data_IF_140454207605
#
_entry.id   IF_140454207605
#
_cell.length_a   1.000
_cell.length_b   1.000
_cell.length_c   1.000
_cell.angle_alpha   90.00
_cell.angle_beta   90.00
_cell.angle_gamma   90.00
#
_symmetry.space_group_name_H-M   'P 1'
#
loop_
_entity.id
_entity.type
_entity.pdbx_description
1 polymer ?
#
# COMPACT_ATOMS: atom_id res chain seq x y z
N UNK A 1 4.87 -22.98 -28.21
CA UNK A 1 5.10 -23.62 -27.02
C UNK A 1 4.52 -23.22 -25.83
N UNK A 2 3.30 -24.24 -25.53
CA UNK A 2 2.66 -24.10 -24.41
C UNK A 2 3.08 -24.52 -23.26
N UNK A 3 3.55 -23.91 -22.19
CA UNK A 3 4.51 -24.49 -21.14
C UNK A 3 3.32 -25.08 -20.29
N UNK A 4 3.29 -25.89 -20.07
CA UNK A 4 2.25 -27.40 -19.45
C UNK A 4 2.76 -27.55 -18.05
N UNK A 5 3.51 -27.14 -17.54
CA UNK A 5 4.29 -26.76 -16.17
C UNK A 5 4.29 -26.15 -15.75
N UNK A 6 3.43 -25.81 -14.08
CA UNK A 6 3.44 -24.77 -13.36
C UNK A 6 5.15 -24.79 -12.66
N UNK A 7 6.07 -23.51 -13.21
CA UNK A 7 6.83 -23.31 -12.66
C UNK A 7 7.35 -22.46 -11.65
N UNK A 8 8.10 -22.61 -10.52
CA UNK A 8 8.54 -21.92 -9.44
C UNK A 8 8.52 -20.45 -10.17
N UNK A 9 8.63 -19.08 -9.37
CA UNK A 9 9.51 -18.18 -9.85
C UNK A 9 11.48 -18.47 -10.18
N UNK A 10 11.66 -19.27 -9.02
CA UNK A 10 13.19 -19.52 -9.25
C UNK A 10 13.62 -20.14 -10.61
N UNK A 11 12.85 -21.76 -10.24
CA UNK A 11 12.77 -22.27 -11.71
C UNK A 11 13.13 -21.68 -13.11
N UNK A 12 11.63 -20.43 -13.52
CA UNK A 12 11.25 -20.35 -14.70
C UNK A 12 12.70 -18.93 -14.55
N UNK A 13 13.28 -18.43 -13.62
CA UNK A 13 14.21 -17.42 -13.26
C UNK A 13 15.82 -18.01 -14.16
N UNK A 14 16.14 -19.17 -13.16
CA UNK A 14 17.39 -20.29 -13.54
C UNK A 14 16.96 -20.65 -15.35
N UNK A 15 15.56 -20.67 -15.85
CA UNK A 15 15.25 -21.70 -17.30
C UNK A 15 15.54 -19.94 -18.22
N UNK A 16 15.35 -19.13 -17.92
CA UNK A 16 16.02 -17.60 -18.68
C UNK A 16 17.29 -16.97 -18.34
N UNK A 17 17.99 -18.00 -17.61
CA UNK A 17 19.39 -17.51 -17.84
C UNK A 17 19.33 -16.33 -16.57
N UNK A 18 18.67 -15.81 -16.13
CA UNK A 18 18.29 -14.71 -15.13
C UNK A 18 18.76 -14.82 -13.89
N UNK A 19 19.41 -13.81 -12.85
CA UNK A 19 19.72 -13.64 -11.56
C UNK A 19 18.58 -13.92 -10.83
N UNK A 20 18.51 -14.54 -9.48
CA UNK A 20 17.10 -14.17 -8.74
C UNK A 20 17.22 -13.00 -8.36
N UNK A 21 16.33 -12.45 -8.97
CA UNK A 21 15.75 -10.72 -8.41
C UNK A 21 14.95 -10.91 -7.17
N UNK A 22 15.60 -10.39 -6.45
CA UNK A 22 14.82 -9.98 -5.01
C UNK A 22 13.31 -9.10 -5.04
N UNK A 23 12.79 -9.23 -5.69
CA UNK A 23 11.76 -8.12 -5.73
C UNK A 23 10.38 -8.50 -4.98
N UNK A 24 9.67 -7.83 -4.23
CA UNK A 24 8.23 -7.82 -3.54
C UNK A 24 7.39 -7.30 -4.77
N UNK A 25 6.28 -7.94 -4.74
CA UNK A 25 4.96 -7.37 -5.51
C UNK A 25 4.44 -6.58 -4.14
N UNK A 26 3.97 -5.76 -4.96
CA UNK A 26 3.00 -4.66 -3.93
C UNK A 26 1.45 -4.68 -4.37
N UNK A 27 0.56 -5.21 -4.71
CA UNK A 27 -0.66 -5.21 -5.28
C UNK A 27 -1.82 -3.98 -4.49
N UNK A 28 -1.60 -3.04 -5.41
CA UNK A 28 -2.70 -1.22 -5.36
C UNK A 28 -4.10 -1.92 -5.34
N UNK A 29 -4.56 -2.61 -5.83
CA UNK A 29 -6.19 -3.20 -6.94
C UNK A 29 -7.30 -2.09 -5.29
N UNK A 30 -6.92 -2.38 -3.87
CA UNK A 30 -7.83 -2.12 -2.92
C UNK A 30 -7.59 -0.44 -2.99
N UNK A 31 -6.81 0.20 -2.79
CA UNK A 31 -6.26 1.12 -3.10
C UNK A 31 -6.57 2.06 -4.15
N UNK A 32 -5.52 2.10 -5.34
CA UNK A 32 -5.54 2.67 -6.72
C UNK A 32 -6.72 2.35 -7.11
N UNK A 33 -7.03 1.22 -7.49
CA UNK A 33 -8.13 0.58 -8.24
C UNK A 33 -9.35 1.39 -7.72
N UNK A 34 -9.52 1.30 -6.41
CA UNK A 34 -10.78 1.79 -5.88
C UNK A 34 -11.10 3.57 -6.29
N UNK A 35 -9.87 4.24 -6.66
CA UNK A 35 -9.62 5.30 -6.63
C UNK A 35 -10.21 6.05 -8.50
N UNK A 36 -10.13 4.66 -8.82
CA UNK A 36 -10.38 4.83 -10.35
C UNK A 36 -12.60 5.41 -10.61
N UNK A 37 -12.68 5.61 -11.05
CA UNK A 37 -14.13 7.07 -11.65
C UNK A 37 -14.97 5.45 -12.09
N UNK A 38 -15.54 5.24 -11.06
CA UNK A 38 -17.34 4.51 -11.01
C UNK A 38 -16.81 3.31 -10.26
N UNK A 39 -15.65 3.05 -9.57
CA UNK A 39 -15.42 1.67 -9.20
C UNK A 39 -15.71 2.01 -7.84
N UNK A 40 -15.71 1.40 -6.54
CA UNK A 40 -16.82 1.15 -5.48
C UNK A 40 -16.49 -0.06 -5.01
N UNK A 41 -15.87 -0.42 -3.81
CA UNK A 41 -16.03 -1.56 -3.15
C UNK A 41 -16.73 -1.88 -2.20
N UNK A 42 -17.47 -2.73 -1.71
CA UNK A 42 -18.01 -3.25 -0.93
C UNK A 42 -17.02 -3.91 0.10
N UNK A 43 -17.33 -3.93 1.56
CA UNK A 43 -16.52 -4.29 2.63
C UNK A 43 -16.12 -5.99 2.24
N UNK A 44 -17.36 -6.75 1.95
CA UNK A 44 -16.94 -8.06 1.39
C UNK A 44 -16.16 -8.30 0.38
N UNK A 45 -16.56 -7.25 -0.64
CA UNK A 45 -15.95 -7.57 -1.93
C UNK A 45 -14.03 -6.84 -1.60
N UNK A 46 -13.78 -6.15 -0.62
CA UNK A 46 -12.47 -5.90 -0.34
C UNK A 46 -11.85 -6.68 0.67
N UNK A 47 -13.00 -8.07 1.19
CA UNK A 47 -11.55 -8.69 2.02
C UNK A 47 -11.80 -10.15 1.20
N UNK A 48 -12.50 -10.77 0.14
CA UNK A 48 -12.81 -11.21 -0.95
C UNK A 48 -11.11 -10.88 -1.63
N UNK A 49 -11.39 -10.13 -2.57
CA UNK A 49 -9.92 -9.37 -3.06
C UNK A 49 -8.51 -9.88 -2.27
N UNK A 50 -8.58 -9.28 -0.83
CA UNK A 50 -7.31 -9.56 0.08
C UNK A 50 -7.26 -11.26 -0.12
N UNK A 51 -8.32 -12.03 0.58
CA UNK A 51 -7.48 -13.24 0.33
C UNK A 51 -7.62 -14.01 -0.61
N UNK A 52 -8.01 -13.23 -2.38
CA UNK A 52 -7.42 -14.02 -3.34
C UNK A 52 -6.14 -13.42 -3.55
N UNK A 53 -5.74 -12.76 -3.50
CA UNK A 53 -4.27 -11.92 -3.58
C UNK A 53 -3.10 -12.46 -2.96
N UNK A 54 -3.79 -13.07 -1.55
CA UNK A 54 -2.62 -13.94 -0.73
C UNK A 54 -2.47 -15.46 -0.85
N UNK A 55 -3.47 -16.03 -1.72
CA UNK A 55 -4.08 -17.13 -2.13
C UNK A 55 -3.05 -17.33 -3.41
N UNK A 56 -2.88 -16.34 -4.11
CA UNK A 56 -1.58 -16.44 -5.36
C UNK A 56 -0.54 -15.53 -4.96
N UNK A 57 -0.28 -15.28 -3.95
CA UNK A 57 1.25 -15.43 -3.45
C UNK A 57 1.26 -13.69 -3.67
N UNK A 58 0.68 -13.02 -3.75
CA UNK A 58 1.16 -11.28 -3.48
C UNK A 58 2.23 -11.28 -2.28
N UNK A 59 2.75 -10.65 -2.27
CA UNK A 59 3.78 -10.48 -1.24
C UNK A 59 3.30 -9.34 0.19
N UNK A 60 2.89 -8.19 -0.59
CA UNK A 60 2.36 -6.77 -0.16
C UNK A 60 0.87 -6.54 -0.97
N UNK A 61 0.01 -6.02 0.19
CA UNK A 61 -1.43 -5.64 -0.17
C UNK A 61 -1.51 -4.06 0.25
N UNK A 62 -1.89 -3.33 -0.55
CA UNK A 62 -1.95 -2.06 -0.16
C UNK A 62 -3.29 -1.70 0.06
N UNK A 63 -4.36 -1.86 1.06
CA UNK A 63 -5.18 -2.25 2.02
C UNK A 63 -6.15 -1.05 1.53
N UNK A 64 -5.74 -0.21 1.47
CA UNK A 64 -6.50 1.04 1.28
C UNK A 64 -6.03 3.04 1.89
N UNK A 65 -6.85 3.64 2.13
CA UNK A 65 -6.61 5.01 2.59
C UNK A 65 -7.14 5.60 3.88
N UNK A 66 -6.88 5.26 5.32
CA UNK A 66 -7.54 5.12 6.57
C UNK A 66 -8.36 6.54 6.33
N UNK A 67 -7.41 7.43 6.60
CA UNK A 67 -7.99 8.97 6.56
C UNK A 67 -9.07 9.23 5.59
N UNK A 68 -9.57 8.80 4.75
CA UNK A 68 -10.78 8.83 3.93
C UNK A 68 -11.72 9.02 4.04
N UNK A 69 -12.42 7.98 5.18
CA UNK A 69 -13.34 7.76 6.13
C UNK A 69 -13.41 6.83 7.34
N UNK A 70 -13.96 6.85 8.00
CA UNK A 70 -14.72 6.13 9.35
C UNK A 70 -14.10 4.31 9.07
N UNK A 71 -15.35 4.21 7.65
CA UNK A 71 -15.62 3.01 7.27
C UNK A 71 -14.53 2.34 6.37
N UNK A 72 -13.82 3.40 5.71
CA UNK A 72 -12.45 2.74 5.23
C UNK A 72 -11.33 2.38 6.59
N UNK A 73 -11.15 3.08 7.31
CA UNK A 73 -10.16 2.70 8.49
C UNK A 73 -10.84 1.52 9.11
N UNK A 74 -11.97 1.01 9.27
CA UNK A 74 -12.40 -0.45 10.13
C UNK A 74 -11.83 -1.70 9.20
N UNK A 75 -12.34 -1.59 7.57
CA UNK A 75 -11.89 -1.97 6.36
C UNK A 75 -10.47 -2.48 6.40
N UNK A 76 -9.75 -1.61 6.58
CA UNK A 76 -8.29 -1.49 6.19
C UNK A 76 -7.85 -2.18 7.77
N UNK A 77 -8.16 -1.57 8.65
CA UNK A 77 -7.88 -2.96 9.91
C UNK A 77 -8.57 -4.11 10.11
N UNK A 78 -9.66 -4.51 9.41
CA UNK A 78 -9.99 -5.82 9.55
C UNK A 78 -9.54 -6.98 8.48
N UNK A 79 -8.44 -6.15 7.70
CA UNK A 79 -8.07 -6.84 6.46
C UNK A 79 -6.64 -7.08 7.01
N UNK A 80 -5.76 -5.80 7.78
CA UNK A 80 -4.61 -6.24 8.43
C UNK A 80 -4.61 -7.23 9.54
N UNK A 81 -5.87 -8.05 9.79
CA UNK A 81 -6.11 -8.75 11.20
C UNK A 81 -6.59 -9.98 10.47
N UNK A 82 -7.02 -10.29 9.36
CA UNK A 82 -7.17 -11.17 8.77
C UNK A 82 -6.27 -12.40 8.98
N UNK A 83 -5.11 -12.37 9.52
CA UNK A 83 -4.24 -13.33 9.41
C UNK A 83 -3.70 -13.93 8.18
N UNK A 84 -3.52 -13.04 6.83
CA UNK A 84 -3.08 -13.21 5.77
C UNK A 84 -1.54 -13.51 5.72
N UNK A 85 -0.81 -14.23 4.67
CA UNK A 85 0.61 -14.27 4.89
C UNK A 85 1.33 -13.34 4.21
N UNK A 86 0.70 -12.38 3.25
CA UNK A 86 0.74 -10.93 2.23
C UNK A 86 0.95 -10.12 3.27
N UNK A 87 2.24 -9.25 3.47
CA UNK A 87 2.34 -8.17 4.60
C UNK A 87 1.38 -7.48 3.97
N UNK A 88 0.57 -6.72 4.87
CA UNK A 88 -0.35 -5.18 4.62
C UNK A 88 0.32 -4.22 4.45
N UNK A 89 -0.09 -3.02 3.86
CA UNK A 89 -0.04 -1.67 4.11
C UNK A 89 -0.84 -0.99 3.79
N UNK A 90 -1.37 0.32 4.37
CA UNK A 90 -1.84 1.32 3.92
C UNK A 90 -1.38 2.80 3.44
N UNK A 91 -2.39 4.11 2.68
CA UNK A 91 -1.92 4.99 2.24
C UNK A 91 -2.15 6.00 3.03
N UNK A 92 -0.42 6.99 3.43
CA UNK A 92 -0.96 7.99 4.22
C UNK A 92 -0.01 9.04 3.76
N UNK A 93 -0.49 10.38 3.35
CA UNK A 93 0.06 11.93 3.19
C UNK A 93 1.42 12.26 4.24
N UNK A 94 1.77 12.93 4.08
CA UNK A 94 3.16 13.42 4.69
C UNK A 94 2.30 14.15 6.08
N UNK A 95 1.76 13.50 6.77
CA UNK A 95 0.83 14.24 7.77
C UNK A 95 1.38 13.74 8.85
N UNK A 96 1.21 14.10 10.14
CA UNK A 96 1.20 12.79 11.42
C UNK A 96 -0.01 12.41 11.73
N UNK A 97 -1.26 13.02 11.69
CA UNK A 97 -2.80 12.71 11.70
C UNK A 97 -2.89 11.36 10.92
N UNK A 98 -2.37 11.29 9.53
CA UNK A 98 -2.47 10.56 8.24
C UNK A 98 -2.05 9.16 8.96
N UNK A 99 -0.57 9.20 9.25
CA UNK A 99 -0.07 8.41 9.58
C UNK A 99 -0.51 7.62 10.89
N UNK A 100 -1.32 8.73 11.96
CA UNK A 100 -1.55 8.12 13.14
C UNK A 100 -2.97 7.03 13.03
N UNK A 101 -3.77 7.63 12.24
CA UNK A 101 -5.26 7.16 11.35
C UNK A 101 -4.29 5.26 10.79
N UNK A 102 -3.49 5.19 9.77
CA UNK A 102 -2.74 4.16 9.43
C UNK A 102 -2.30 3.21 10.51
N UNK A 103 -1.37 3.72 11.14
CA UNK A 103 -0.86 2.68 12.54
C UNK A 103 -2.19 2.21 13.81
N UNK A 104 -2.70 2.49 13.67
CA UNK A 104 -4.36 2.65 14.63
C UNK A 104 -5.07 1.27 13.70
N UNK A 105 -4.73 1.24 12.48
CA UNK A 105 -5.24 0.05 11.87
C UNK A 105 -4.44 -1.50 12.03
N UNK A 106 -3.34 -1.33 12.48
CA UNK A 106 -2.58 -2.34 12.98
C UNK A 106 -1.41 -2.96 11.25
N UNK A 107 -1.18 -2.44 10.48
CA UNK A 107 -1.27 -2.91 9.33
C UNK A 107 0.29 -3.04 9.79
N UNK A 108 1.30 -3.75 8.70
CA UNK A 108 2.48 -4.21 9.28
C UNK A 108 3.26 -2.76 8.19
N UNK A 109 2.87 -1.98 7.66
CA UNK A 109 4.01 -0.58 7.67
C UNK A 109 3.05 0.07 6.73
N UNK A 110 3.12 1.46 6.68
CA UNK A 110 2.68 2.58 6.44
C UNK A 110 3.47 3.25 5.28
N UNK A 111 2.50 3.28 4.05
CA UNK A 111 3.36 4.24 2.51
C UNK A 111 2.98 5.51 2.69
N UNK A 112 3.79 6.56 2.83
CA UNK A 112 4.20 7.80 3.00
C UNK A 112 4.46 7.91 1.57
N UNK A 113 3.29 8.92 1.31
CA UNK A 113 3.56 10.29 -0.36
C UNK A 113 3.88 11.74 0.32
N UNK A 114 4.45 11.83 -0.60
CA UNK A 114 4.54 13.34 -0.81
C UNK A 114 4.80 13.86 -1.93
N UNK A 115 4.14 14.78 -2.45
CA UNK A 115 4.64 15.40 -3.89
C UNK A 115 5.51 17.16 -3.55
N UNK A 116 6.19 16.79 -4.39
CA UNK A 116 7.23 17.64 -4.19
C UNK A 116 7.81 18.46 -5.55
N UNK A 117 6.92 18.88 -6.57
CA UNK A 117 7.23 19.18 -7.78
C UNK A 117 6.57 20.92 -7.42
N UNK A 118 7.81 21.61 -8.25
CA UNK A 118 7.47 23.50 -8.32
C UNK A 118 6.02 23.66 -8.40
N UNK A 119 5.04 22.98 -8.41
CA UNK A 119 3.38 23.49 -8.78
C UNK A 119 3.28 22.96 -7.78
N UNK A 120 3.12 22.04 -7.15
CA UNK A 120 2.20 21.25 -6.13
C UNK A 120 2.90 22.27 -5.06
N UNK A 121 4.18 22.54 -4.31
CA UNK A 121 4.87 23.30 -3.54
C UNK A 121 4.35 24.94 -3.79
N UNK A 122 3.97 25.06 -4.69
CA UNK A 122 3.28 26.96 -5.07
C UNK A 122 2.17 27.13 -5.10
N UNK A 123 1.45 26.15 -5.84
CA UNK A 123 -0.45 26.04 -5.80
C UNK A 123 -1.13 25.37 -4.59
N UNK A 124 -0.18 24.33 -4.12
CA UNK A 124 -1.85 23.36 -3.68
C UNK A 124 -0.81 23.59 -2.03
N UNK A 125 0.31 23.49 -1.96
CA UNK A 125 0.64 23.70 -0.01
C UNK A 125 1.18 25.15 -0.23
N UNK A 126 1.35 25.92 -0.97
CA UNK A 126 2.13 27.14 -0.19
C UNK A 126 2.90 27.15 1.11
N UNK A 127 3.84 26.20 0.40
CA UNK A 127 5.72 25.65 1.19
C UNK A 127 6.57 25.87 0.13
N UNK A 128 7.96 25.96 0.86
CA UNK A 128 9.30 25.39 0.42
C UNK A 128 9.15 24.44 0.31
N UNK A 129 10.25 23.56 -0.31
CA UNK A 129 10.91 22.50 -0.41
C UNK A 129 11.59 21.83 1.05
N UNK A 130 11.85 22.94 1.63
CA UNK A 130 12.39 22.02 3.14
C UNK A 130 11.24 22.12 4.16
N UNK A 131 10.41 23.19 4.12
CA UNK A 131 9.29 23.35 4.96
C UNK A 131 8.46 22.05 4.88
N UNK A 132 8.25 21.42 3.25
CA UNK A 132 7.65 19.86 2.74
C UNK A 132 8.45 18.94 3.29
N UNK A 133 9.37 18.73 3.17
CA UNK A 133 10.58 17.66 3.79
C UNK A 133 10.63 17.56 5.16
N UNK A 134 10.66 18.55 6.04
CA UNK A 134 10.54 18.84 7.50
C UNK A 134 9.25 17.98 7.52
N UNK A 135 7.91 18.35 7.46
CA UNK A 135 6.69 17.34 7.28
C UNK A 135 6.97 15.96 7.15
N UNK A 136 7.62 15.70 6.01
CA UNK A 136 7.68 14.24 5.35
C UNK A 136 8.54 12.93 6.71
N UNK A 137 9.56 14.10 6.83
CA UNK A 137 10.31 13.48 8.35
C UNK A 137 9.61 13.60 9.75
N UNK A 138 9.09 14.70 9.71
CA UNK A 138 8.36 14.20 10.97
C UNK A 138 7.00 12.70 11.08
N UNK A 139 6.48 12.60 9.71
CA UNK A 139 5.53 11.65 9.17
C UNK A 139 5.94 10.46 9.26
N UNK A 140 7.25 10.51 8.59
CA UNK A 140 8.20 9.06 8.86
C UNK A 140 8.48 8.45 10.36
N UNK A 141 9.09 9.79 10.88
CA UNK A 141 9.60 9.50 12.63
C UNK A 141 8.69 9.09 13.22
N UNK A 142 7.16 9.04 13.48
CA UNK A 142 6.17 9.03 13.88
C UNK A 142 5.69 7.47 13.65
N UNK A 143 5.76 7.07 12.30
CA UNK A 143 5.86 5.75 11.98
C UNK A 143 6.59 4.70 12.69
N UNK A 144 7.86 5.23 12.97
CA UNK A 144 8.91 4.21 13.43
C UNK A 144 8.80 4.27 14.89
N UNK A 145 8.03 5.50 15.68
CA UNK A 145 8.26 5.45 16.87
C UNK A 145 6.64 4.51 17.85
N UNK A 146 5.83 3.81 16.68
CA UNK A 146 4.47 3.59 16.78
C UNK A 146 4.16 2.50 16.04
#
# INVERSE_FOLDING_TARGET
MVLTKDYSRNELMHFLGLAPLDIEICDVTLRDGEQTPGVVFTREEKTDIATELDAIGVEIIESGFPVVSQAEKEIVKEIANMGLNSKTCCLARSKVSDVEAAVECDVDFVSIFIAMSELHLKYKYHKSYEEMFGLAMEAVQYAKDH
#
